data_IF_330957972200
#
_entry.id   IF_330957972200
#
_cell.length_a   1.000
_cell.length_b   1.000
_cell.length_c   1.000
_cell.angle_alpha   90.00
_cell.angle_beta   90.00
_cell.angle_gamma   90.00
#
_symmetry.space_group_name_H-M   'P 1'
#
loop_
_entity.id
_entity.type
_entity.pdbx_description
1 polymer ?
#
# COMPACT_ATOMS: atom_id res chain seq x y z
N UNK A 1 24.69 2.85 5.81
CA UNK A 1 23.72 2.18 6.74
C UNK A 1 24.15 3.59 7.29
N UNK A 2 25.04 4.06 8.09
CA UNK A 2 25.17 5.28 9.08
C UNK A 2 25.22 6.75 8.26
N UNK A 3 25.88 6.32 7.36
CA UNK A 3 25.90 7.78 6.10
C UNK A 3 24.48 7.74 5.72
N UNK A 4 24.06 7.21 5.22
CA UNK A 4 22.48 7.51 4.53
C UNK A 4 21.44 8.12 5.49
N UNK A 5 21.63 7.66 6.89
CA UNK A 5 21.12 8.43 7.99
C UNK A 5 21.20 9.91 7.99
N UNK A 6 22.24 10.10 8.19
CA UNK A 6 22.87 11.00 8.49
C UNK A 6 22.86 12.63 7.30
N UNK A 7 22.81 12.03 6.29
CA UNK A 7 22.41 12.73 5.10
C UNK A 7 21.13 12.94 4.93
N UNK A 8 20.17 11.87 5.26
CA UNK A 8 18.95 12.43 5.34
C UNK A 8 18.44 13.13 6.41
N UNK A 9 19.06 13.06 7.52
CA UNK A 9 18.95 14.36 8.95
C UNK A 9 19.40 15.71 8.45
N UNK A 10 20.17 15.25 7.70
CA UNK A 10 21.06 16.86 7.26
C UNK A 10 20.22 17.52 6.07
N UNK A 11 19.54 16.56 5.18
CA UNK A 11 18.45 17.63 4.23
C UNK A 11 17.20 17.91 5.17
N UNK A 12 17.19 17.96 6.60
CA UNK A 12 15.93 18.31 7.34
C UNK A 12 15.02 17.15 7.23
N UNK A 13 14.78 16.22 6.22
CA UNK A 13 14.10 15.08 6.78
C UNK A 13 13.99 14.79 8.41
N UNK A 14 12.60 15.14 8.77
CA UNK A 14 12.46 14.86 10.51
C UNK A 14 12.20 13.63 10.41
N UNK A 15 13.25 12.63 10.65
CA UNK A 15 13.49 11.18 11.55
C UNK A 15 12.39 10.73 12.78
N UNK A 16 11.24 10.40 12.59
CA UNK A 16 10.17 10.25 13.16
C UNK A 16 9.10 9.42 12.50
N UNK A 17 8.88 8.23 12.85
CA UNK A 17 8.02 7.42 12.81
C UNK A 17 6.43 7.41 13.14
N UNK A 18 6.15 8.51 12.30
CA UNK A 18 4.57 9.28 12.62
C UNK A 18 3.76 8.78 11.66
N UNK A 19 3.69 7.57 11.50
CA UNK A 19 2.58 7.18 10.32
C UNK A 19 1.22 7.05 10.88
N UNK A 20 0.06 7.20 10.23
CA UNK A 20 -1.42 6.84 10.22
C UNK A 20 -1.36 5.91 9.19
N UNK A 21 -2.02 4.87 9.80
CA UNK A 21 -2.44 3.78 9.00
C UNK A 21 -4.10 3.17 9.20
N UNK A 22 -5.08 3.42 8.29
CA UNK A 22 -5.85 2.51 8.22
C UNK A 22 -6.59 1.63 6.89
N UNK A 23 -7.09 0.88 7.60
CA UNK A 23 -7.60 -0.28 6.22
C UNK A 23 -9.20 -0.69 6.34
N UNK A 24 -9.96 -1.12 5.64
CA UNK A 24 -10.56 -2.14 5.88
C UNK A 24 -11.12 -3.05 4.90
N UNK A 25 -11.67 -4.13 5.29
CA UNK A 25 -12.35 -5.41 4.95
C UNK A 25 -14.14 -5.11 4.18
N UNK A 26 -14.27 -5.02 3.06
CA UNK A 26 -15.33 -4.59 2.44
C UNK A 26 -16.13 -5.90 1.66
N UNK A 27 -16.74 -7.13 2.97
CA UNK A 27 -17.36 -8.36 2.02
C UNK A 27 -18.51 -7.59 0.40
N UNK A 28 -18.39 -8.66 -0.39
CA UNK A 28 -18.95 -8.15 -1.87
C UNK A 28 -19.83 -9.51 -2.10
N UNK A 29 -20.21 -9.72 -2.95
CA UNK A 29 -21.49 -10.60 -2.89
C UNK A 29 -20.38 -11.61 -3.92
N UNK A 30 -20.69 -12.92 -3.28
CA UNK A 30 -19.83 -13.66 -4.39
C UNK A 30 -18.94 -14.20 -3.55
N UNK A 31 -18.32 -14.23 -2.34
CA UNK A 31 -16.79 -14.28 -1.43
C UNK A 31 -16.32 -13.28 -1.93
N UNK A 32 -16.15 -12.36 -2.72
CA UNK A 32 -15.27 -11.34 -3.15
C UNK A 32 -15.23 -10.10 -2.31
N UNK A 33 -14.05 -9.76 -1.86
CA UNK A 33 -13.72 -8.63 -0.94
C UNK A 33 -12.68 -7.43 -1.75
N UNK A 34 -13.46 -6.55 -1.36
CA UNK A 34 -12.57 -5.09 -1.40
C UNK A 34 -12.13 -4.35 -0.08
N UNK A 35 -10.73 -4.00 -0.04
CA UNK A 35 -10.14 -3.76 0.63
C UNK A 35 -8.99 -2.52 0.44
N UNK A 36 -9.56 -1.40 0.96
CA UNK A 36 -9.37 0.16 0.61
C UNK A 36 -7.89 0.06 2.05
N UNK A 37 -7.07 0.88 1.36
CA UNK A 37 -5.70 1.14 2.61
C UNK A 37 -5.58 2.88 2.61
N UNK A 38 -5.15 3.46 3.55
CA UNK A 38 -4.95 4.57 3.88
C UNK A 38 -3.32 4.83 4.67
N UNK A 39 -2.45 5.02 4.16
CA UNK A 39 -0.93 5.77 5.05
C UNK A 39 -0.44 7.09 4.86
N UNK A 40 -0.88 7.45 6.12
CA UNK A 40 -0.75 9.70 5.86
C UNK A 40 0.70 9.32 6.83
N UNK A 41 1.90 10.10 6.41
CA UNK A 41 2.84 10.69 6.59
C UNK A 41 2.69 11.95 7.83
N UNK A 42 2.38 11.68 9.00
CA UNK A 42 2.22 12.84 9.91
C UNK A 42 3.14 14.28 9.77
N UNK A 43 4.38 13.71 9.66
CA UNK A 43 5.22 14.88 9.39
C UNK A 43 5.33 15.96 7.76
N UNK A 44 5.24 15.03 6.90
CA UNK A 44 5.59 16.21 5.85
C UNK A 44 4.14 16.02 4.76
N UNK A 45 3.17 15.09 5.40
CA UNK A 45 1.75 14.54 4.78
C UNK A 45 1.43 13.89 3.41
N UNK A 46 2.57 13.19 3.53
CA UNK A 46 3.06 12.03 2.60
C UNK A 46 1.95 10.89 2.44
N UNK A 47 1.11 10.84 1.29
CA UNK A 47 -0.32 9.81 1.62
C UNK A 47 0.11 8.81 0.53
N UNK A 48 -0.41 7.72 0.84
CA UNK A 48 -0.88 6.30 0.30
C UNK A 48 -1.47 5.79 0.42
N UNK A 49 -2.47 5.93 -0.62
CA UNK A 49 -3.28 5.12 -1.06
C UNK A 49 -3.98 3.59 -1.82
N UNK A 50 -4.31 2.86 -1.35
CA UNK A 50 -4.17 1.73 -2.14
C UNK A 50 -5.75 1.01 -2.22
N UNK A 51 -6.11 -0.09 -2.71
CA UNK A 51 -7.27 -0.72 -3.08
C UNK A 51 -6.11 -1.53 -3.80
N UNK A 52 -7.13 -3.10 -3.17
CA UNK A 52 -6.82 -4.35 -3.25
C UNK A 52 -8.70 -5.09 -3.70
N UNK A 53 -8.27 -6.13 -4.37
CA UNK A 53 -9.63 -6.19 -4.87
C UNK A 53 -9.59 -8.18 -4.72
N UNK A 54 -9.99 -8.71 -4.33
CA UNK A 54 -10.01 -10.52 -4.57
C UNK A 54 -11.06 -10.89 -4.62
N UNK A 55 -11.20 -12.14 -5.57
CA UNK A 55 -12.31 -12.45 -6.11
C UNK A 55 -12.30 -14.40 -5.98
N UNK A 56 -13.13 -14.96 -5.48
CA UNK A 56 -12.76 -16.57 -5.89
C UNK A 56 -12.79 -16.74 -7.33
N UNK A 57 -12.08 -17.82 -7.93
CA UNK A 57 -12.22 -18.51 -9.21
C UNK A 57 -13.45 -19.67 -9.25
N UNK A 58 -14.46 -19.46 -8.69
CA UNK A 58 -14.83 -20.36 -8.01
C UNK A 58 -15.43 -21.58 -9.37
N UNK A 59 -15.93 -21.24 -10.48
CA UNK A 59 -15.78 -21.65 -11.85
C UNK A 59 -14.69 -22.21 -12.05
N UNK A 60 -13.12 -22.37 -11.94
CA UNK A 60 -12.45 -23.07 -11.97
C UNK A 60 -12.24 -24.21 -11.01
N UNK A 61 -11.71 -23.54 -9.23
CA UNK A 61 -11.25 -24.23 -8.05
C UNK A 61 -11.82 -23.20 -7.28
N UNK A 62 -12.20 -24.52 -5.99
CA UNK A 62 -13.01 -23.66 -4.78
C UNK A 62 -11.40 -23.25 -3.87
N UNK A 63 -10.56 -23.18 -4.76
CA UNK A 63 -9.05 -22.83 -3.79
C UNK A 63 -8.17 -22.41 -4.72
N UNK A 64 -9.07 -21.23 -5.63
CA UNK A 64 -8.27 -20.70 -6.46
C UNK A 64 -8.74 -19.11 -6.14
N UNK A 65 -8.13 -18.13 -6.16
CA UNK A 65 -8.47 -16.94 -5.60
C UNK A 65 -7.78 -15.79 -7.45
N UNK A 66 -8.60 -14.94 -7.58
CA UNK A 66 -7.77 -13.92 -8.29
C UNK A 66 -7.96 -12.46 -7.22
N UNK A 67 -6.83 -11.97 -7.79
CA UNK A 67 -6.67 -10.95 -6.80
C UNK A 67 -6.50 -9.66 -7.99
N UNK A 68 -6.11 -8.57 -7.71
CA UNK A 68 -6.09 -7.27 -8.54
C UNK A 68 -5.92 -5.87 -7.59
N UNK A 69 -5.03 -4.78 -7.94
CA UNK A 69 -5.13 -4.08 -6.88
C UNK A 69 -4.26 -2.83 -7.23
N UNK A 70 -4.35 -1.47 -6.98
CA UNK A 70 -3.28 -0.34 -7.33
C UNK A 70 -3.69 0.25 -6.16
N UNK A 71 -2.09 1.27 -5.95
CA UNK A 71 -2.01 2.36 -4.54
C UNK A 71 -1.46 3.46 -6.01
N UNK A 72 -1.70 4.26 -5.06
CA UNK A 72 -1.04 5.99 -5.56
C UNK A 72 -0.35 6.34 -4.13
N UNK A 73 1.19 6.84 -4.72
CA UNK A 73 1.41 7.68 -3.36
C UNK A 73 1.54 9.04 -3.75
N UNK A 74 1.66 9.54 -2.83
CA UNK A 74 1.74 11.41 -3.33
C UNK A 74 2.34 11.97 -2.11
N UNK A 75 3.35 12.86 -2.70
CA UNK A 75 3.86 13.62 -1.29
C UNK A 75 5.28 13.98 -1.46
N UNK A 76 6.17 14.02 -0.61
CA UNK A 76 8.15 14.27 -0.80
C UNK A 76 8.67 13.02 -1.00
N UNK A 77 9.51 13.54 -2.33
CA UNK A 77 10.57 12.42 -2.43
C UNK A 77 11.48 12.10 -1.22
N UNK A 78 11.14 13.16 -0.72
CA UNK A 78 12.47 12.93 0.39
C UNK A 78 11.67 12.52 1.57
N UNK A 79 10.45 11.71 1.68
CA UNK A 79 9.37 11.69 2.47
C UNK A 79 10.69 10.07 3.23
N UNK A 80 10.83 9.60 4.61
CA UNK A 80 11.22 8.64 4.82
C UNK A 80 10.75 7.68 4.41
N UNK A 81 11.63 6.20 3.79
CA UNK A 81 11.27 4.99 2.97
C UNK A 81 11.51 5.31 1.39
N UNK A 82 11.11 6.70 1.07
CA UNK A 82 10.86 6.44 -0.07
C UNK A 82 10.04 5.78 -0.82
N UNK A 83 8.83 5.66 0.09
CA UNK A 83 7.81 4.79 -0.66
C UNK A 83 7.16 5.44 -0.91
N UNK A 84 7.09 7.23 -0.98
CA UNK A 84 6.32 8.54 -1.00
C UNK A 84 7.09 9.22 -2.04
N UNK A 85 6.13 9.97 -2.77
CA UNK A 85 6.47 10.69 -4.52
C UNK A 85 5.03 10.18 -5.50
N UNK A 86 5.21 11.04 -6.55
CA UNK A 86 4.19 11.03 -7.68
C UNK A 86 4.60 9.10 -8.27
N UNK A 87 4.03 8.25 -7.26
CA UNK A 87 3.99 7.26 -8.39
C UNK A 87 2.71 6.18 -7.70
N UNK A 88 2.32 5.51 -9.17
CA UNK A 88 1.39 4.91 -9.08
C UNK A 88 1.41 3.72 -9.68
N UNK A 89 1.28 2.57 -9.02
CA UNK A 89 1.59 0.98 -9.07
C UNK A 89 0.30 -0.09 -9.24
N UNK A 90 0.43 -0.68 -10.24
CA UNK A 90 -0.89 -1.82 -10.45
C UNK A 90 -0.26 -3.36 -10.32
N UNK A 91 -0.99 -4.56 -9.52
CA UNK A 91 -0.78 -5.32 -9.92
C UNK A 91 -2.11 -6.29 -9.63
N UNK A 92 -1.57 -7.50 -10.81
CA UNK A 92 -2.75 -8.58 -10.82
C UNK A 92 -1.93 -9.97 -10.21
N UNK A 93 -2.81 -10.78 -9.73
CA UNK A 93 -1.97 -12.17 -9.64
C UNK A 93 -3.53 -12.88 -9.30
N UNK A 94 -2.60 -14.11 -8.70
CA UNK A 94 -3.87 -15.72 -8.30
C UNK A 94 -3.21 -16.11 -6.94
N UNK A 95 -3.80 -16.71 -6.16
CA UNK A 95 -3.31 -17.48 -5.14
C UNK A 95 -3.94 -18.78 -4.86
N UNK A 96 -3.51 -19.79 -4.63
CA UNK A 96 -3.58 -21.00 -4.37
C UNK A 96 -3.39 -21.60 -3.10
N UNK A 97 -4.98 -21.83 -2.64
CA UNK A 97 -4.98 -22.36 -1.10
C UNK A 97 -4.73 -23.83 -1.46
N UNK A 98 -3.94 -24.58 -0.27
CA UNK A 98 -3.49 -25.65 -0.75
C UNK A 98 -4.31 -26.56 0.66
#
# INVERSE_FOLDING_TARGET
MASEISNTANQGMLQGKHYLNAWASLPLAGESSLQPSLVVNLVDGSTLLGLHYSTPLSAISNQLEAYAGGYSAQGSRYSEFALFGDTLGLYLGFKYYL
#
